data_IF_871550385642
#
_entry.id   IF_871550385642
#
_cell.length_a   1.000
_cell.length_b   1.000
_cell.length_c   1.000
_cell.angle_alpha   90.00
_cell.angle_beta   90.00
_cell.angle_gamma   90.00
#
_symmetry.space_group_name_H-M   'P 1'
#
loop_
_entity.id
_entity.type
_entity.pdbx_description
1 polymer ?
#
# COMPACT_ATOMS: atom_id res chain seq x y z
N UNK A 1 -2.88 -10.32 5.51
CA UNK A 1 -2.06 -9.74 6.12
C UNK A 1 -2.93 -9.10 7.06
N UNK A 2 -2.39 -8.94 8.38
CA UNK A 2 -2.46 -8.22 9.98
C UNK A 2 -2.30 -6.59 9.27
N UNK A 3 -3.90 -6.07 9.21
CA UNK A 3 -4.41 -4.97 9.13
C UNK A 3 -4.64 -3.88 10.27
N UNK A 4 -4.42 -4.26 11.29
CA UNK A 4 -4.18 -3.41 12.16
C UNK A 4 -3.19 -2.77 12.70
N UNK A 5 -3.36 -1.21 12.60
CA UNK A 5 -2.05 -0.49 12.94
C UNK A 5 -1.56 -0.41 14.20
N UNK A 6 -2.56 -0.98 15.41
CA UNK A 6 -1.64 -1.36 16.86
C UNK A 6 -0.09 -1.50 16.97
N UNK A 7 0.57 -1.08 17.50
CA UNK A 7 1.99 -0.69 17.50
C UNK A 7 1.99 -1.97 18.89
N UNK A 8 0.96 -2.15 19.76
CA UNK A 8 0.91 -2.98 20.80
C UNK A 8 0.91 -3.92 20.32
N UNK A 9 0.89 -4.35 18.90
CA UNK A 9 0.76 -5.91 18.30
C UNK A 9 2.19 -6.33 18.19
N UNK A 10 2.75 -6.08 18.54
CA UNK A 10 4.63 -6.12 18.73
C UNK A 10 5.45 -6.07 19.44
N UNK A 11 5.86 -7.13 19.83
CA UNK A 11 6.82 -7.22 21.09
C UNK A 11 8.36 -7.79 20.61
N UNK A 12 9.35 -6.28 20.73
CA UNK A 12 11.01 -6.40 20.97
C UNK A 12 11.47 -7.49 21.34
N UNK A 13 12.37 -8.62 21.22
CA UNK A 13 13.10 -9.34 22.69
C UNK A 13 14.11 -8.49 21.89
N UNK A 14 14.92 -8.21 22.59
CA UNK A 14 16.37 -7.31 22.60
C UNK A 14 17.23 -8.67 22.37
N UNK A 15 17.01 -9.38 23.35
CA UNK A 15 18.48 -10.69 23.34
C UNK A 15 18.21 -11.44 21.83
N UNK A 16 16.91 -11.58 21.27
CA UNK A 16 17.09 -12.77 20.10
C UNK A 16 17.15 -11.33 18.79
N UNK A 17 17.02 -10.38 19.26
CA UNK A 17 16.78 -9.37 17.77
C UNK A 17 15.85 -9.53 16.66
N UNK A 18 14.13 -10.17 17.52
CA UNK A 18 12.82 -10.02 16.82
C UNK A 18 11.89 -9.55 17.44
N UNK A 19 11.08 -9.32 16.52
CA UNK A 19 9.85 -8.81 16.84
C UNK A 19 8.86 -9.81 16.26
N UNK A 20 8.36 -9.90 17.79
CA UNK A 20 7.13 -10.73 17.92
C UNK A 20 6.01 -10.10 17.73
N UNK A 21 4.83 -10.95 16.43
CA UNK A 21 3.47 -10.22 16.44
C UNK A 21 2.59 -11.12 17.23
N UNK A 22 2.14 -10.87 18.15
CA UNK A 22 0.99 -11.22 19.09
C UNK A 22 -0.50 -10.94 18.99
N UNK A 23 -0.81 -10.09 17.97
CA UNK A 23 -2.51 -10.05 17.41
C UNK A 23 -2.43 -10.29 15.97
N UNK A 24 -3.18 -10.98 15.73
CA UNK A 24 -3.64 -11.72 14.69
C UNK A 24 -5.50 -11.20 14.19
N UNK A 25 -6.06 -10.50 14.55
CA UNK A 25 -7.57 -10.87 14.83
C UNK A 25 -8.23 -9.58 13.84
N UNK A 26 -7.29 -8.65 13.42
CA UNK A 26 -7.83 -8.40 12.18
C UNK A 26 -7.16 -8.74 10.94
N UNK A 27 -6.34 -9.67 10.72
CA UNK A 27 -5.94 -10.72 9.49
C UNK A 27 -7.26 -10.81 8.48
N UNK A 28 -6.78 -9.79 7.16
CA UNK A 28 -7.46 -10.20 6.05
C UNK A 28 -7.06 -10.73 4.80
N UNK A 29 -7.26 -11.94 4.13
CA UNK A 29 -6.94 -12.07 2.80
C UNK A 29 -7.18 -10.98 1.88
N UNK A 30 -6.45 -11.27 0.70
CA UNK A 30 -6.52 -10.24 -0.25
C UNK A 30 -5.98 -11.43 -1.79
N UNK A 31 -7.33 -11.18 -2.91
CA UNK A 31 -7.20 -11.94 -4.23
C UNK A 31 -5.54 -11.26 -4.85
N UNK A 32 -5.36 -12.21 -4.87
CA UNK A 32 -4.15 -11.97 -5.89
C UNK A 32 -3.97 -10.82 -7.20
N UNK A 33 -5.23 -10.98 -7.94
CA UNK A 33 -5.34 -10.14 -8.80
C UNK A 33 -5.04 -8.75 -8.08
N UNK A 34 -5.60 -8.18 -7.19
CA UNK A 34 -5.72 -7.31 -5.97
C UNK A 34 -4.63 -6.86 -6.05
N UNK A 35 -3.47 -7.86 -5.35
CA UNK A 35 -2.28 -7.54 -4.53
C UNK A 35 -1.75 -7.64 -5.98
N UNK A 36 -1.39 -7.88 -7.95
CA UNK A 36 -0.98 -7.53 -8.52
C UNK A 36 -1.07 -5.81 -8.98
N UNK A 37 -2.12 -5.90 -9.14
CA UNK A 37 -2.42 -4.56 -9.62
C UNK A 37 -2.32 -3.55 -8.92
N UNK A 38 -2.08 -3.74 -7.23
CA UNK A 38 -1.91 -2.98 -6.23
C UNK A 38 0.29 -2.51 -6.23
N UNK A 39 0.27 -3.83 -6.26
CA UNK A 39 2.12 -3.22 -6.13
C UNK A 39 2.24 -2.82 -7.75
N UNK A 40 1.58 -3.24 -8.50
CA UNK A 40 2.46 -2.02 -10.20
C UNK A 40 1.87 -0.60 -9.48
N UNK A 41 0.50 -0.32 -9.23
CA UNK A 41 0.36 0.69 -8.54
C UNK A 41 1.20 1.56 -8.09
N UNK A 42 1.76 1.07 -6.95
CA UNK A 42 2.71 1.77 -5.83
C UNK A 42 4.18 2.19 -6.56
N UNK A 43 4.33 0.79 -7.67
CA UNK A 43 5.58 1.60 -8.22
C UNK A 43 5.19 2.37 -9.45
N UNK A 44 4.16 2.59 -10.12
CA UNK A 44 4.05 3.44 -10.74
C UNK A 44 3.88 5.18 -10.13
N UNK A 45 3.33 5.03 -8.81
CA UNK A 45 3.24 6.24 -7.98
C UNK A 45 4.95 6.63 -7.91
N UNK A 46 5.96 5.49 -7.25
CA UNK A 46 7.06 5.85 -6.63
C UNK A 46 8.18 6.27 -7.77
N UNK A 47 7.98 5.81 -8.99
CA UNK A 47 7.97 6.50 -10.47
C UNK A 47 7.27 7.54 -10.90
N UNK A 48 6.43 8.50 -10.38
CA UNK A 48 6.02 9.20 -11.37
C UNK A 48 5.18 9.19 -12.07
N UNK A 49 4.71 7.88 -12.54
CA UNK A 49 3.94 7.47 -14.08
C UNK A 49 2.66 7.89 -13.33
N UNK A 50 1.66 8.64 -13.97
CA UNK A 50 1.07 9.22 -14.13
C UNK A 50 -0.03 8.43 -14.57
N UNK A 51 -0.08 7.78 -15.62
CA UNK A 51 -1.08 7.04 -16.71
C UNK A 51 -0.39 6.08 -15.85
N UNK A 52 -0.19 5.25 -15.57
CA UNK A 52 -0.09 3.93 -14.97
C UNK A 52 -0.86 3.92 -13.50
N UNK A 53 -0.30 5.36 -12.78
CA UNK A 53 -1.21 5.14 -11.60
C UNK A 53 -2.94 5.41 -12.03
N UNK A 54 -3.35 6.06 -12.53
CA UNK A 54 -4.70 6.25 -13.05
C UNK A 54 -4.69 4.81 -13.49
N UNK A 55 -4.09 3.83 -14.31
CA UNK A 55 -5.23 2.69 -14.89
C UNK A 55 -4.85 1.73 -14.18
N UNK A 56 -3.87 1.66 -13.27
CA UNK A 56 -4.27 0.88 -12.03
C UNK A 56 -5.08 1.12 -11.09
N UNK A 57 -5.21 2.38 -10.46
CA UNK A 57 -6.51 2.89 -9.62
C UNK A 57 -7.65 2.76 -10.31
N UNK A 58 -7.98 2.48 -11.76
CA UNK A 58 -8.91 2.12 -12.56
C UNK A 58 -9.49 0.75 -12.02
N UNK A 59 -8.70 -0.57 -12.14
CA UNK A 59 -9.13 -1.71 -12.71
C UNK A 59 -8.77 -1.84 -10.57
N UNK A 60 -7.86 -1.30 -9.70
CA UNK A 60 -8.29 -1.49 -8.36
C UNK A 60 -10.12 -0.86 -8.12
N UNK A 61 -10.64 -0.50 -8.77
CA UNK A 61 -11.82 0.31 -8.26
C UNK A 61 -11.77 1.17 -7.37
N UNK A 62 -10.05 2.16 -7.38
CA UNK A 62 -10.38 3.87 -6.71
C UNK A 62 -10.78 4.76 -7.72
N UNK A 63 -10.87 4.34 -9.22
CA UNK A 63 -11.51 5.46 -9.86
C UNK A 63 -12.85 5.01 -10.67
N UNK A 64 -13.53 5.03 -11.06
CA UNK A 64 -14.87 4.91 -11.93
C UNK A 64 -14.45 5.45 -13.00
N UNK A 65 -13.28 6.17 -13.44
CA UNK A 65 -13.02 6.73 -14.64
C UNK A 65 -13.84 7.80 -15.66
N UNK A 66 -14.64 7.90 -14.68
CA UNK A 66 -15.64 9.18 -15.25
C UNK A 66 -15.53 10.71 -14.20
N UNK A 67 -14.08 10.85 -13.38
CA UNK A 67 -13.71 11.17 -12.14
C UNK A 67 -13.89 13.04 -12.93
N UNK A 68 -13.76 13.73 -12.66
CA UNK A 68 -13.56 15.57 -12.68
C UNK A 68 -11.64 15.24 -12.72
N UNK A 69 -11.09 16.20 -13.84
CA UNK A 69 -10.02 16.80 -13.57
C UNK A 69 -9.26 16.66 -12.26
N UNK A 70 -10.06 17.83 -11.13
CA UNK A 70 -9.93 18.01 -9.78
C UNK A 70 -10.09 16.85 -9.08
N UNK A 71 -10.39 15.47 -9.24
CA UNK A 71 -10.34 14.60 -8.12
C UNK A 71 -9.58 13.76 -8.79
N UNK A 72 -9.19 13.89 -10.37
CA UNK A 72 -8.35 12.66 -10.87
C UNK A 72 -6.73 13.18 -10.56
N UNK A 73 -6.34 15.02 -10.79
CA UNK A 73 -5.44 15.34 -10.00
C UNK A 73 -5.13 15.19 -8.55
N UNK A 74 -6.13 14.96 -7.76
CA UNK A 74 -5.75 15.15 -5.88
C UNK A 74 -5.70 13.57 -5.97
N UNK A 75 -6.10 12.94 -6.85
CA UNK A 75 -5.90 10.66 -6.63
C UNK A 75 -4.63 10.59 -6.77
N UNK A 76 -3.77 11.10 -8.39
CA UNK A 76 -2.66 11.19 -8.32
C UNK A 76 -1.45 11.85 -7.75
N UNK A 77 -1.83 12.72 -7.58
CA UNK A 77 -0.99 13.61 -6.44
C UNK A 77 -0.94 13.16 -5.04
N UNK A 78 -1.76 12.23 -4.37
CA UNK A 78 -1.99 11.80 -3.07
C UNK A 78 -0.94 10.12 -3.48
N UNK A 79 -1.28 9.78 -4.47
CA UNK A 79 -0.53 8.33 -4.98
C UNK A 79 1.19 9.00 -4.90
N UNK A 80 1.80 9.58 -5.65
CA UNK A 80 3.01 10.62 -5.39
C UNK A 80 3.59 10.72 -4.10
N UNK A 81 2.52 11.42 -3.44
CA UNK A 81 3.25 11.34 -2.02
C UNK A 81 3.30 10.02 -1.18
N UNK A 82 2.58 9.60 -1.33
CA UNK A 82 2.79 7.94 -0.61
C UNK A 82 3.72 7.17 -1.44
N UNK A 83 3.66 7.24 -2.80
CA UNK A 83 5.07 7.12 -3.10
C UNK A 83 6.68 7.59 -2.94
N UNK A 84 6.52 8.84 -2.19
CA UNK A 84 7.79 9.79 -2.22
C UNK A 84 9.27 8.72 -1.64
N UNK A 85 8.45 7.81 0.16
CA UNK A 85 9.63 7.00 0.24
C UNK A 85 10.34 5.91 -0.62
N UNK A 86 9.86 5.59 -1.50
CA UNK A 86 9.69 4.77 -2.52
C UNK A 86 10.62 5.19 -4.04
N UNK A 87 10.72 6.47 -4.14
CA UNK A 87 11.11 7.35 -4.77
C UNK A 87 12.57 6.97 -5.29
N UNK A 88 13.46 7.53 -4.47
CA UNK A 88 14.83 7.22 -4.44
C UNK A 88 15.55 6.24 -3.67
N UNK A 89 16.58 5.68 -4.18
CA UNK A 89 17.57 4.58 -3.87
C UNK A 89 18.26 5.53 -2.62
N UNK A 90 18.30 4.43 -1.82
CA UNK A 90 18.96 4.76 0.02
C UNK A 90 18.14 5.30 1.12
N UNK A 91 18.95 5.82 2.00
CA UNK A 91 17.78 6.05 3.31
C UNK A 91 17.02 6.97 3.28
N UNK A 92 15.69 6.61 3.66
CA UNK A 92 14.13 7.44 3.76
C UNK A 92 14.17 7.99 4.94
N UNK A 93 13.97 9.20 5.68
CA UNK A 93 14.15 9.57 6.69
C UNK A 93 12.68 10.17 6.70
N UNK A 94 11.82 9.38 7.64
CA UNK A 94 10.53 10.08 7.00
C UNK A 94 9.92 11.18 8.19
N UNK A 95 10.92 11.26 9.40
CA UNK A 95 10.64 13.14 9.74
C UNK A 95 11.08 14.36 9.12
N UNK A 96 11.59 13.97 8.05
CA UNK A 96 12.56 15.00 6.91
C UNK A 96 11.05 15.81 6.17
N UNK A 97 9.99 14.64 5.96
CA UNK A 97 8.42 15.20 4.92
C UNK A 97 7.08 14.83 5.91
N UNK A 98 6.52 15.81 6.07
CA UNK A 98 5.31 16.02 6.48
C UNK A 98 4.47 15.44 5.42
N UNK A 99 4.49 13.82 4.93
CA UNK A 99 3.57 13.21 4.40
C UNK A 99 2.49 13.20 4.99
N UNK A 100 2.04 13.44 6.24
CA UNK A 100 0.93 12.99 6.82
C UNK A 100 0.28 14.05 6.56
N UNK A 101 0.40 15.58 6.36
CA UNK A 101 -0.19 16.72 6.00
C UNK A 101 -0.65 16.77 4.84
N UNK A 102 0.31 16.51 3.98
CA UNK A 102 0.33 16.42 2.14
C UNK A 102 -0.97 15.76 2.01
N UNK A 103 -1.28 14.39 2.44
CA UNK A 103 -2.18 13.42 2.49
C UNK A 103 -3.48 13.89 2.90
N UNK A 104 -3.65 14.81 4.00
CA UNK A 104 -5.07 15.50 5.05
C UNK A 104 -5.28 16.25 3.98
N UNK A 105 -4.53 17.26 3.30
CA UNK A 105 -5.52 18.09 2.41
C UNK A 105 -5.71 17.57 1.27
N UNK A 106 -5.39 16.50 0.50
CA UNK A 106 -5.38 16.31 -0.40
C UNK A 106 -6.91 15.10 -0.37
N UNK A 107 -6.79 14.29 1.24
CA UNK A 107 -8.28 13.77 1.21
C UNK A 107 -8.97 14.84 1.34
N UNK A 108 -8.70 15.78 1.57
CA UNK A 108 -10.26 16.36 1.65
C UNK A 108 -11.12 16.66 0.83
N UNK A 109 -9.94 17.04 -0.61
CA UNK A 109 -10.71 17.36 -2.09
C UNK A 109 -10.87 16.35 -2.50
N UNK A 110 -10.65 14.97 -2.35
CA UNK A 110 -11.11 13.55 -2.84
C UNK A 110 -12.73 12.86 -2.14
N UNK A 111 -12.66 13.24 -0.68
CA UNK A 111 -13.66 13.36 -0.09
C UNK A 111 -14.95 14.43 -0.81
N UNK A 112 -15.08 15.63 -1.16
CA UNK A 112 -15.63 16.50 -1.70
C UNK A 112 -16.31 16.08 -3.29
N UNK A 113 -15.36 15.40 -4.28
CA UNK A 113 -15.23 14.67 -5.74
C UNK A 113 -15.81 13.51 -6.08
N UNK A 114 -15.19 12.71 -5.30
CA UNK A 114 -15.36 11.24 -5.33
C UNK A 114 -16.54 11.10 -5.76
N UNK A 115 -16.85 10.56 -6.47
CA UNK A 115 -17.98 9.73 -7.05
C UNK A 115 -18.22 8.49 -6.26
N UNK A 116 -17.86 7.63 -5.96
CA UNK A 116 -17.82 6.47 -5.42
C UNK A 116 -17.07 5.91 -3.90
N UNK A 117 -17.44 5.49 -2.53
CA UNK A 117 -16.53 5.43 -2.20
C UNK A 117 -15.41 3.93 -2.64
N UNK A 118 -14.23 3.90 -2.10
CA UNK A 118 -13.00 2.84 -2.66
C UNK A 118 -13.37 1.56 -1.77
N UNK A 119 -12.99 0.10 -2.50
CA UNK A 119 -13.19 -1.00 -1.89
C UNK A 119 -12.76 -1.42 -0.66
N UNK A 120 -13.46 -2.02 0.33
CA UNK A 120 -12.90 -2.47 1.56
C UNK A 120 -11.72 -2.79 1.85
N UNK A 121 -10.87 -3.60 0.92
CA UNK A 121 -9.49 -3.99 0.90
C UNK A 121 -8.66 -2.73 0.11
N UNK A 122 -9.29 -1.40 0.28
CA UNK A 122 -8.06 -0.50 -0.06
C UNK A 122 -8.00 0.04 1.58
N UNK A 123 -9.14 0.35 2.08
CA UNK A 123 -9.32 1.06 3.22
C UNK A 123 -7.98 0.08 4.63
N UNK A 124 -8.24 -1.28 4.19
CA UNK A 124 -7.44 -1.93 5.27
C UNK A 124 -6.27 -1.57 4.89
N UNK A 125 -5.77 -1.71 3.61
CA UNK A 125 -4.56 -1.69 3.29
C UNK A 125 -3.67 -0.23 3.65
N UNK A 126 -4.31 1.16 3.26
CA UNK A 126 -4.33 2.50 3.21
C UNK A 126 -3.98 2.62 4.81
N UNK A 127 -5.26 2.21 5.62
CA UNK A 127 -4.65 2.28 7.57
C UNK A 127 -3.09 1.71 7.63
N UNK A 128 -3.15 -0.31 7.12
CA UNK A 128 -1.62 -0.39 7.45
C UNK A 128 -0.79 0.03 6.84
N UNK A 129 -0.46 0.86 5.97
CA UNK A 129 0.84 1.41 4.89
C UNK A 129 0.74 2.83 5.99
N UNK A 130 -0.49 3.70 6.25
CA UNK A 130 -0.11 4.91 6.98
C UNK A 130 0.33 4.29 8.79
N UNK A 131 -0.28 3.26 9.46
CA UNK A 131 0.85 2.90 10.36
C UNK A 131 2.42 2.66 10.50
N UNK A 132 2.42 1.77 9.46
CA UNK A 132 3.72 1.67 9.32
C UNK A 132 4.54 3.30 9.14
N UNK A 133 4.18 3.62 8.30
CA UNK A 133 5.04 5.59 8.20
C UNK A 133 4.83 5.99 9.49
N UNK A 134 3.79 6.35 9.74
CA UNK A 134 4.13 6.51 12.06
C UNK A 134 4.97 5.85 12.67
N UNK A 135 5.14 4.51 12.64
CA UNK A 135 6.22 3.93 13.55
C UNK A 135 7.35 4.43 12.50
N UNK A 136 8.07 4.20 11.68
CA UNK A 136 9.10 5.25 11.13
C UNK A 136 9.58 6.41 11.52
N UNK A 137 8.52 7.27 11.85
CA UNK A 137 8.44 8.52 12.13
C UNK A 137 8.97 8.77 13.83
N UNK A 138 7.86 7.84 14.34
CA UNK A 138 7.97 7.85 16.19
C UNK A 138 9.15 7.20 16.25
N UNK A 139 9.41 6.24 15.56
CA UNK A 139 10.79 5.61 15.76
C UNK A 139 12.09 6.66 15.81
N UNK A 140 12.15 7.62 14.14
CA UNK A 140 13.21 7.97 14.05
C UNK A 140 13.80 7.44 13.12
N UNK A 141 13.34 6.30 12.07
CA UNK A 141 13.99 5.24 11.30
C UNK A 141 13.95 5.80 9.86
N UNK A 142 15.56 5.29 9.98
CA UNK A 142 15.80 6.06 8.34
C UNK A 142 15.71 4.35 7.29
N UNK A 143 14.78 4.32 6.42
CA UNK A 143 14.45 3.07 5.83
C UNK A 143 15.04 2.82 4.41
N UNK A 144 15.69 1.97 3.86
CA UNK A 144 15.99 1.83 2.18
C UNK A 144 14.79 1.62 1.49
N UNK A 145 13.80 2.20 1.62
CA UNK A 145 12.24 1.67 1.02
C UNK A 145 12.50 1.23 -0.37
N UNK A 146 12.73 2.56 -1.12
CA UNK A 146 13.30 1.94 -2.79
C UNK A 146 13.74 0.53 -3.02
N UNK A 147 14.62 0.61 -2.37
CA UNK A 147 15.65 -1.05 -2.40
C UNK A 147 14.57 -2.23 -1.84
N UNK A 148 13.97 -2.16 -0.76
CA UNK A 148 12.68 -2.72 -0.26
C UNK A 148 11.75 -3.52 -1.07
N UNK A 149 11.38 -2.11 -1.98
CA UNK A 149 10.25 -2.31 -2.78
C UNK A 149 10.62 -2.80 -3.99
N UNK A 150 11.61 -2.29 -4.51
CA UNK A 150 12.37 -3.32 -5.91
C UNK A 150 12.28 -4.65 -5.48
N UNK A 151 13.13 -5.12 -4.14
CA UNK A 151 13.58 -6.75 -3.61
C UNK A 151 12.35 -7.09 -4.18
N UNK A 152 11.29 -6.59 -3.25
CA UNK A 152 9.89 -7.16 -2.95
C UNK A 152 8.88 -7.67 -5.01
N UNK A 153 9.13 -6.69 -5.69
CA UNK A 153 8.84 -6.30 -6.56
C UNK A 153 9.71 -7.40 -7.64
N UNK A 154 10.77 -7.54 -7.95
CA UNK A 154 11.73 -8.76 -8.57
C UNK A 154 11.70 -10.02 -7.94
N UNK A 155 11.28 -10.29 -6.85
CA UNK A 155 11.07 -11.34 -6.51
C UNK A 155 9.11 -11.96 -6.46
N UNK A 156 8.21 -10.96 -6.73
CA UNK A 156 7.07 -11.54 -6.71
C UNK A 156 6.40 -11.58 -8.28
N UNK A 157 5.80 -12.98 -7.99
CA UNK A 157 5.22 -13.44 -8.93
C UNK A 157 3.57 -13.21 -9.81
N UNK A 158 3.85 -12.19 -10.75
CA UNK A 158 2.12 -12.10 -10.90
C UNK A 158 2.04 -12.74 -11.97
N UNK A 159 0.37 -13.07 -11.75
CA UNK A 159 -0.61 -13.90 -13.04
C UNK A 159 -1.51 -14.94 -11.58
N UNK A 160 -2.36 -15.75 -12.08
CA UNK A 160 -3.07 -16.09 -11.70
C UNK A 160 -3.32 -17.24 -10.19
N UNK A 161 -4.33 -16.57 -9.64
CA UNK A 161 -4.18 -17.93 -8.36
C UNK A 161 -4.00 -19.54 -8.56
N UNK A 162 -3.20 -20.12 -7.84
CA UNK A 162 -2.87 -21.27 -8.19
C UNK A 162 -3.71 -22.15 -7.45
N UNK A 163 -4.72 -21.76 -7.75
CA UNK A 163 -6.10 -22.70 -7.30
C UNK A 163 -6.68 -23.99 -8.29
N UNK A 164 -5.88 -24.15 -9.29
CA UNK A 164 -5.85 -25.45 -10.34
C UNK A 164 -5.49 -26.69 -9.33
N UNK A 165 -5.19 -26.85 -8.81
CA UNK A 165 -4.30 -27.98 -8.10
C UNK A 165 -5.22 -28.63 -6.74
N UNK A 166 -6.60 -28.95 -6.72
CA UNK A 166 -7.14 -29.36 -5.81
C UNK A 166 -8.84 -30.01 -6.27
N UNK A 167 -9.14 -29.84 -7.64
CA UNK A 167 -10.06 -31.26 -8.45
C UNK A 167 -9.80 -31.88 -9.03
N UNK A 168 -8.77 -32.57 -9.06
CA UNK A 168 -8.40 -34.00 -9.22
C UNK A 168 -7.28 -35.24 -8.66
N UNK A 169 -8.18 -35.45 -7.54
CA UNK A 169 -7.61 -36.76 -7.20
C UNK A 169 -8.88 -37.37 -5.88
N UNK A 170 -10.15 -37.83 -7.39
CA UNK A 170 -11.29 -38.50 -6.36
C UNK A 170 -12.53 -38.92 -7.76
N UNK A 171 -12.57 -40.07 -7.88
CA UNK A 171 -13.10 -41.07 -8.93
C UNK A 171 -11.63 -41.08 -10.12
N UNK A 172 -11.47 -42.59 -10.18
CA UNK A 172 -11.76 -43.94 -10.11
C UNK A 172 -10.64 -44.89 -9.14
#
# INVERSE_FOLDING_TARGET
>A
MQTDPNWGNFLYDENARVINLIDFGAARDYPKRFVDDYLRMVVACANNDREAAIEMSKRLGFLTGMESDIMLEAHVQAGFVVGLPFSKPGGYDFRSTNITQSITNLGATMLRHRLTPPPDEAYSLHRKLSGAFLACIKLGAVVPCRDVLLEVYEGYKFGEDNNEILNSSSVE
#
